data_IF_300041120556
#
_entry.id   IF_300041120556
#
_cell.length_a   1.000
_cell.length_b   1.000
_cell.length_c   1.000
_cell.angle_alpha   90.00
_cell.angle_beta   90.00
_cell.angle_gamma   90.00
#
_symmetry.space_group_name_H-M   'P 1'
#
loop_
_entity.id
_entity.type
_entity.pdbx_description
1 polymer ?
#
# COMPACT_ATOMS: atom_id res chain seq x y z
N UNK A 1 10.11 -10.54 -2.44
CA UNK A 1 10.39 -9.21 -3.00
C UNK A 1 8.94 -8.91 -3.25
N UNK A 2 7.84 -8.16 -2.21
CA UNK A 2 6.36 -7.58 -2.59
C UNK A 2 6.11 -6.60 -3.46
N UNK A 3 4.53 -6.58 -3.86
CA UNK A 3 4.17 -5.73 -4.84
C UNK A 3 3.29 -5.22 -4.49
N UNK A 4 3.28 -3.71 -3.74
CA UNK A 4 2.18 -3.22 -3.67
C UNK A 4 1.51 -2.80 -4.55
N UNK A 5 -0.20 -2.59 -4.83
CA UNK A 5 -1.06 -1.70 -5.63
C UNK A 5 -2.13 -1.33 -4.59
N UNK A 6 -2.50 -0.09 -5.36
CA UNK A 6 -3.66 0.55 -4.36
C UNK A 6 -4.76 1.04 -5.24
N UNK A 7 -5.99 -0.01 -5.46
CA UNK A 7 -7.02 0.09 -6.38
C UNK A 7 -7.94 0.79 -6.54
N UNK A 8 -9.22 1.25 -6.61
CA UNK A 8 -9.84 2.26 -7.36
C UNK A 8 -10.67 2.77 -6.35
N UNK A 9 -11.22 2.00 -5.24
CA UNK A 9 -11.84 2.00 -4.29
C UNK A 9 -11.11 2.67 -3.18
N UNK A 10 -9.84 3.43 -3.61
CA UNK A 10 -8.87 4.28 -2.72
C UNK A 10 -9.89 5.88 -2.89
N UNK A 11 -10.07 6.33 -1.32
CA UNK A 11 -10.79 7.74 -1.34
C UNK A 11 -9.91 8.55 -1.12
N UNK A 12 -8.74 8.44 -1.34
CA UNK A 12 -7.47 9.53 -0.59
C UNK A 12 -7.88 9.88 0.55
N UNK A 13 -7.76 9.01 1.67
CA UNK A 13 -7.92 9.37 3.31
C UNK A 13 -6.35 9.72 3.31
N UNK A 14 -5.27 9.52 2.82
CA UNK A 14 -3.87 9.89 3.34
C UNK A 14 -3.03 9.13 4.60
N UNK A 15 -4.09 8.01 5.49
CA UNK A 15 -3.41 7.45 5.82
C UNK A 15 -2.60 6.36 6.27
N UNK A 16 -2.26 6.00 4.42
CA UNK A 16 -0.56 4.93 4.09
C UNK A 16 0.31 6.00 4.49
N UNK A 17 0.07 7.19 3.69
CA UNK A 17 1.07 8.33 3.61
C UNK A 17 1.57 8.58 5.05
N UNK A 18 0.71 8.43 5.86
CA UNK A 18 1.05 9.27 7.18
C UNK A 18 1.57 7.91 7.93
N UNK A 19 1.36 7.19 8.01
CA UNK A 19 1.95 5.64 8.99
C UNK A 19 3.24 5.53 7.81
N UNK A 20 3.44 5.19 6.26
CA UNK A 20 4.53 4.77 6.19
C UNK A 20 4.88 5.59 4.71
N UNK A 21 5.77 6.96 5.09
CA UNK A 21 5.59 8.15 4.34
C UNK A 21 6.84 7.69 2.97
N UNK A 22 7.38 6.75 3.25
CA UNK A 22 8.65 6.55 2.49
C UNK A 22 7.71 5.43 1.33
N UNK A 23 6.77 4.92 2.04
CA UNK A 23 6.37 3.91 1.08
C UNK A 23 4.95 4.64 0.19
N UNK A 24 4.33 5.29 0.48
CA UNK A 24 3.50 5.98 -0.06
C UNK A 24 3.19 7.70 -0.06
N UNK A 25 2.63 7.77 -1.46
CA UNK A 25 2.13 9.37 -1.38
C UNK A 25 1.08 9.33 -1.83
N UNK A 26 0.49 10.46 -1.48
CA UNK A 26 -0.84 10.79 -1.66
C UNK A 26 -0.94 11.88 -3.18
N UNK A 27 -1.24 11.16 -4.27
CA UNK A 27 -1.51 12.12 -5.58
C UNK A 27 -3.68 13.01 -5.09
N UNK A 28 -2.97 14.51 -5.23
CA UNK A 28 -3.46 15.59 -5.07
C UNK A 28 -4.40 15.79 -6.46
N UNK A 29 -3.97 15.55 -7.31
CA UNK A 29 -4.61 15.79 -8.38
C UNK A 29 -5.83 14.47 -8.63
N UNK A 30 -4.74 13.06 -8.32
CA UNK A 30 -5.98 11.52 -8.74
C UNK A 30 -7.13 11.84 -7.33
N UNK A 31 -6.44 12.48 -6.36
CA UNK A 31 -6.94 12.44 -4.73
C UNK A 31 -7.01 10.86 -4.57
N UNK A 32 -6.03 9.75 -4.83
CA UNK A 32 -5.69 8.51 -4.94
C UNK A 32 -4.08 8.28 -4.07
N UNK A 33 -3.90 7.32 -2.98
CA UNK A 33 -2.87 6.86 -3.00
C UNK A 33 -2.08 6.05 -3.69
N UNK A 34 -0.51 6.32 -3.99
CA UNK A 34 0.18 5.16 -4.97
C UNK A 34 1.03 4.73 -3.88
N UNK A 35 1.71 3.42 -4.55
CA UNK A 35 3.06 3.73 -4.00
C UNK A 35 4.24 4.25 -4.41
N UNK A 36 5.61 4.62 -3.40
CA UNK A 36 6.34 5.39 -4.23
C UNK A 36 7.13 4.39 -5.14
N UNK A 37 7.34 3.56 -4.55
CA UNK A 37 8.00 1.89 -4.98
C UNK A 37 7.05 0.91 -5.16
N UNK A 38 6.64 0.67 -6.51
CA UNK A 38 5.64 -1.00 -6.16
C UNK A 38 6.30 -1.93 -5.87
N UNK A 39 7.65 -2.08 -5.77
CA UNK A 39 8.74 -3.41 -5.23
C UNK A 39 9.15 -2.94 -4.30
N UNK A 40 9.04 -3.76 -3.01
CA UNK A 40 9.59 -3.55 -1.80
C UNK A 40 10.56 -4.96 -0.77
N UNK A 41 10.62 -4.95 -0.07
CA UNK A 41 11.08 -5.87 0.72
C UNK A 41 10.34 -6.51 1.15
N UNK A 42 10.36 -8.17 0.99
CA UNK A 42 9.28 -9.04 1.97
C UNK A 42 9.39 -8.47 3.57
N UNK A 43 8.39 -8.07 4.19
CA UNK A 43 8.39 -8.26 5.94
C UNK A 43 8.70 -6.96 6.07
N UNK A 44 8.47 -5.92 5.41
CA UNK A 44 8.12 -4.33 5.57
C UNK A 44 6.74 -4.26 6.50
N UNK A 45 7.44 -4.03 7.59
CA UNK A 45 6.39 -3.85 9.07
C UNK A 45 5.22 -2.07 8.47
N UNK A 46 5.58 -1.46 7.90
CA UNK A 46 4.97 -0.13 7.59
C UNK A 46 4.08 -0.37 6.51
N UNK A 47 4.88 -1.30 5.42
CA UNK A 47 3.64 -1.51 4.49
C UNK A 47 2.22 -2.79 4.89
N UNK A 48 2.77 -3.34 5.90
CA UNK A 48 1.53 -4.14 7.00
C UNK A 48 0.74 -3.25 7.51
N UNK A 49 1.05 -2.17 8.25
CA UNK A 49 0.37 -1.19 9.30
C UNK A 49 -0.41 -0.16 8.30
N UNK A 50 0.17 0.21 7.45
CA UNK A 50 -0.59 0.88 6.01
C UNK A 50 -1.42 0.42 5.53
N UNK A 51 -1.85 -1.06 5.19
CA UNK A 51 -2.41 -1.49 4.55
C UNK A 51 -3.54 -2.21 5.91
N UNK A 52 -3.55 -2.76 6.98
CA UNK A 52 -4.65 -2.52 8.07
C UNK A 52 -5.12 -1.35 8.39
N UNK A 53 -4.39 -0.18 7.90
CA UNK A 53 -5.16 1.30 8.51
C UNK A 53 -5.58 1.70 7.22
N UNK A 54 -5.93 1.06 6.15
CA UNK A 54 -6.73 1.83 4.87
C UNK A 54 -8.22 1.52 5.33
N UNK A 55 -8.63 2.40 5.77
CA UNK A 55 -10.14 2.47 6.02
C UNK A 55 -11.28 1.72 4.88
N UNK A 56 -10.69 1.73 3.75
CA UNK A 56 -11.54 0.93 2.61
C UNK A 56 -10.91 0.00 2.00
N UNK A 57 -9.69 -0.60 2.53
CA UNK A 57 -8.84 -1.99 2.25
C UNK A 57 -8.50 -2.04 1.30
N UNK A 58 -8.41 -0.57 0.63
CA UNK A 58 -7.88 -0.74 -0.91
C UNK A 58 -6.36 -0.89 -1.59
N UNK A 59 -5.42 -1.43 -0.61
CA UNK A 59 -3.97 -1.65 -0.62
C UNK A 59 -3.81 -3.17 -0.56
N UNK A 60 -3.30 -3.85 -1.62
CA UNK A 60 -3.33 -5.20 -1.63
C UNK A 60 -1.52 -5.10 -2.27
N UNK A 61 -1.05 -6.73 -1.35
CA UNK A 61 0.15 -6.90 -1.15
C UNK A 61 0.30 -8.25 -1.76
N UNK A 62 0.83 -8.22 -3.10
CA UNK A 62 1.26 -9.88 -3.72
C UNK A 62 2.99 -9.89 -3.24
N UNK A 63 3.06 -11.18 -2.73
CA UNK A 63 4.88 -11.88 -2.77
C UNK A 63 4.83 -12.18 -4.16
N UNK A 64 5.66 -11.50 -4.82
CA UNK A 64 6.60 -12.04 -5.77
C UNK A 64 7.08 -13.28 -5.78
N UNK A 65 7.83 -14.09 -4.47
CA UNK A 65 8.27 -15.20 -4.50
C UNK A 65 7.11 -16.35 -4.74
N UNK A 66 5.78 -16.14 -4.24
CA UNK A 66 5.00 -17.23 -4.01
C UNK A 66 4.00 -17.01 -4.97
N UNK A 67 3.28 -16.14 -5.58
CA UNK A 67 2.72 -15.19 -6.65
C UNK A 67 0.97 -15.28 -5.62
N UNK A 68 1.20 -15.01 -4.27
CA UNK A 68 -0.08 -14.96 -3.92
C UNK A 68 -0.02 -14.02 -2.84
N UNK A 69 -1.28 -14.05 -2.64
CA UNK A 69 -1.73 -12.16 -1.87
C UNK A 69 -0.67 -12.50 -0.36
N UNK A 70 -0.30 -11.04 0.21
CA UNK A 70 -0.11 -11.43 1.96
C UNK A 70 -1.18 -11.04 2.59
N UNK A 71 -1.14 -12.12 3.34
CA UNK A 71 -2.63 -11.85 4.32
C UNK A 71 -1.99 -11.36 5.45
N UNK A 72 -3.10 -9.82 6.02
CA UNK A 72 -2.54 -9.05 6.83
C UNK A 72 -3.61 -9.28 8.03
#
# INVERSE_FOLDING_TARGET
>A
MWRITVDHTCIGSGSCAGIAPDRFELDEAEGRAHPVTPDVAPDDEAVLDAVASCPMEAISVLDLATGKPVEI
#
